data_IF_396229662412
#
_entry.id   IF_396229662412
#
_cell.length_a   1.000
_cell.length_b   1.000
_cell.length_c   1.000
_cell.angle_alpha   90.00
_cell.angle_beta   90.00
_cell.angle_gamma   90.00
#
_symmetry.space_group_name_H-M   'P 1'
#
loop_
_entity.id
_entity.type
_entity.pdbx_description
1 polymer ?
#
# COMPACT_ATOMS: atom_id res chain seq x y z
N UNK A 1 -19.52 -24.90 16.06
CA UNK A 1 -19.76 -22.94 16.84
C UNK A 1 -18.83 -22.88 15.76
N UNK A 2 -18.59 -22.47 14.62
CA UNK A 2 -17.65 -21.88 13.82
C UNK A 2 -18.53 -20.57 13.17
N UNK A 3 -19.50 -20.22 13.12
CA UNK A 3 -20.06 -19.18 12.04
C UNK A 3 -20.16 -17.51 12.92
N UNK A 4 -19.35 -17.58 14.17
CA UNK A 4 -20.03 -15.48 14.78
C UNK A 4 -18.69 -14.93 13.98
N UNK A 5 -17.27 -15.52 14.07
CA UNK A 5 -16.08 -14.89 13.77
C UNK A 5 -16.16 -14.22 12.31
N UNK A 6 -16.77 -15.22 11.20
CA UNK A 6 -16.87 -15.03 9.53
C UNK A 6 -17.55 -13.89 9.29
N UNK A 7 -18.46 -13.61 10.49
CA UNK A 7 -19.05 -11.84 10.08
C UNK A 7 -18.26 -10.55 10.30
N UNK A 8 -17.29 -10.97 11.07
CA UNK A 8 -16.02 -9.58 10.95
C UNK A 8 -14.86 -9.46 10.57
N UNK A 9 -14.98 -10.70 9.78
CA UNK A 9 -14.05 -10.40 8.74
C UNK A 9 -14.06 -10.87 7.28
N UNK A 10 -14.82 -10.48 6.65
CA UNK A 10 -15.54 -10.69 5.04
C UNK A 10 -14.72 -11.30 4.21
N UNK A 11 -13.28 -10.02 4.29
CA UNK A 11 -12.00 -10.32 3.42
C UNK A 11 -11.11 -11.52 3.86
N UNK A 12 -11.50 -12.46 4.20
CA UNK A 12 -11.27 -13.57 4.80
C UNK A 12 -12.33 -14.73 4.49
N UNK A 13 -13.50 -14.37 3.80
CA UNK A 13 -13.96 -15.44 2.95
C UNK A 13 -13.41 -16.48 2.08
N UNK A 14 -13.63 -17.17 1.74
CA UNK A 14 -12.85 -18.39 0.92
C UNK A 14 -11.33 -18.17 0.64
N UNK A 15 -10.55 -17.88 1.67
CA UNK A 15 -9.07 -17.85 1.50
C UNK A 15 -8.66 -19.28 2.52
N UNK A 16 -7.62 -19.73 2.21
CA UNK A 16 -7.03 -20.42 3.14
C UNK A 16 -6.90 -20.16 4.59
N UNK A 17 -6.50 -21.62 5.27
CA UNK A 17 -6.30 -20.96 6.69
C UNK A 17 -5.19 -20.31 7.02
N UNK A 18 -4.19 -20.81 6.16
CA UNK A 18 -2.73 -20.28 6.30
C UNK A 18 -3.00 -18.09 5.72
N UNK A 19 -3.84 -17.89 5.49
CA UNK A 19 -4.07 -16.55 5.07
C UNK A 19 -5.03 -15.85 6.31
N UNK A 20 -5.71 -17.03 6.91
CA UNK A 20 -6.67 -16.28 8.00
C UNK A 20 -6.19 -15.92 9.76
N UNK A 21 -4.97 -16.22 9.20
CA UNK A 21 -4.39 -16.05 10.62
C UNK A 21 -3.38 -15.33 11.25
N UNK A 22 -3.84 -13.97 10.54
CA UNK A 22 -2.22 -12.81 10.61
C UNK A 22 -2.96 -11.96 11.94
N UNK A 23 -1.85 -11.22 12.21
CA UNK A 23 -1.57 -10.48 13.00
C UNK A 23 -1.06 -9.10 12.37
N UNK A 24 -2.49 -7.42 12.82
CA UNK A 24 -1.98 -6.35 11.96
C UNK A 24 -1.00 -5.76 12.68
N UNK A 25 -0.56 -5.92 13.70
CA UNK A 25 0.35 -5.49 14.30
C UNK A 25 1.86 -5.74 14.19
N UNK A 26 2.12 -6.71 13.14
CA UNK A 26 3.29 -7.58 12.80
C UNK A 26 3.12 -7.13 11.12
N UNK A 27 3.00 -6.72 10.91
CA UNK A 27 2.91 -6.55 9.03
C UNK A 27 3.91 -4.72 9.63
N UNK A 28 4.56 -4.57 8.42
CA UNK A 28 5.21 -3.88 8.64
C UNK A 28 5.65 -3.75 6.60
N UNK A 29 5.69 -2.35 6.41
CA UNK A 29 6.43 -2.05 4.80
C UNK A 29 7.04 -0.64 5.28
N UNK A 30 8.06 -0.60 4.80
CA UNK A 30 9.09 0.53 4.24
C UNK A 30 10.22 0.84 3.85
N UNK A 31 9.79 1.64 2.80
CA UNK A 31 11.37 2.21 2.31
C UNK A 31 12.65 2.05 2.82
N UNK A 32 13.67 1.22 2.33
CA UNK A 32 15.03 1.26 3.23
C UNK A 32 15.88 1.81 3.04
N UNK A 33 16.02 1.93 1.38
CA UNK A 33 17.45 3.04 0.54
C UNK A 33 16.58 3.01 -0.80
N UNK A 34 17.48 4.67 -0.75
CA UNK A 34 17.35 4.92 -2.73
C UNK A 34 18.52 4.76 -3.39
N UNK A 35 18.63 4.15 -4.47
CA UNK A 35 19.81 4.38 -5.49
C UNK A 35 19.66 5.27 -6.44
N UNK A 36 20.95 6.49 -6.33
CA UNK A 36 20.44 7.34 -7.51
C UNK A 36 21.02 7.09 -8.56
N UNK A 37 20.85 8.09 -9.90
CA UNK A 37 21.41 7.36 -10.96
C UNK A 37 22.97 7.60 -10.94
N UNK A 38 23.55 8.32 -9.76
CA UNK A 38 24.67 8.64 -9.56
C UNK A 38 25.46 7.92 -9.33
N UNK A 39 24.67 6.50 -8.60
CA UNK A 39 25.26 5.08 -7.97
C UNK A 39 25.51 5.27 -6.91
N UNK A 40 25.11 6.69 -5.98
CA UNK A 40 25.00 6.95 -4.78
C UNK A 40 23.96 6.19 -3.79
N UNK A 41 24.39 5.45 -2.80
CA UNK A 41 22.90 5.12 -1.81
C UNK A 41 22.43 6.08 -0.66
N UNK A 42 21.23 6.13 -0.59
CA UNK A 42 20.61 7.42 0.58
C UNK A 42 20.16 6.09 1.26
N UNK A 43 20.64 5.95 2.28
CA UNK A 43 19.96 4.35 3.28
C UNK A 43 18.49 5.80 4.29
N UNK A 44 17.50 5.44 4.49
CA UNK A 44 16.35 5.46 5.01
C UNK A 44 16.22 5.07 6.67
N UNK A 45 16.37 5.95 7.34
CA UNK A 45 16.29 5.62 8.72
C UNK A 45 14.58 4.77 9.04
N UNK A 46 14.91 3.64 9.78
CA UNK A 46 13.36 3.17 10.28
C UNK A 46 12.61 3.85 10.78
N UNK A 47 13.29 4.53 11.52
CA UNK A 47 12.15 5.80 12.35
C UNK A 47 13.21 6.91 12.22
N UNK A 48 12.05 7.97 12.60
CA UNK A 48 12.08 9.74 12.72
C UNK A 48 11.34 9.92 11.43
N UNK A 49 11.89 11.52 11.15
CA UNK A 49 12.23 12.09 9.95
C UNK A 49 12.74 12.31 9.14
N UNK A 50 13.17 11.90 7.44
CA UNK A 50 13.65 12.07 6.51
C UNK A 50 13.74 13.62 5.87
N UNK A 51 14.62 14.13 6.10
CA UNK A 51 14.17 15.92 4.97
C UNK A 51 14.86 15.72 3.67
N UNK A 52 14.48 15.75 2.31
CA UNK A 52 15.02 16.10 1.41
C UNK A 52 15.84 17.72 0.95
N UNK A 53 16.79 17.87 1.27
CA UNK A 53 17.13 19.74 1.08
C UNK A 53 17.98 19.57 0.18
N UNK A 54 18.53 21.29 -0.28
CA UNK A 54 18.79 21.72 -1.10
C UNK A 54 18.65 22.87 -2.18
N UNK A 55 19.27 23.01 -3.10
CA UNK A 55 19.15 24.26 -3.84
C UNK A 55 17.97 23.94 -4.80
N UNK A 56 17.19 25.47 -5.39
CA UNK A 56 16.32 25.63 -6.64
C UNK A 56 16.66 24.51 -7.68
N UNK A 57 15.68 23.48 -8.39
CA UNK A 57 15.53 22.76 -9.36
C UNK A 57 16.96 21.75 -9.03
N UNK A 58 17.17 21.49 -8.13
CA UNK A 58 18.38 20.37 -8.31
C UNK A 58 17.19 18.73 -8.22
N UNK A 59 16.47 18.98 -8.46
CA UNK A 59 15.26 18.09 -8.53
C UNK A 59 14.58 17.23 -7.60
N UNK A 60 14.38 17.79 -6.62
CA UNK A 60 13.94 17.26 -5.26
C UNK A 60 12.66 16.82 -5.57
N UNK A 61 11.50 17.41 -6.28
CA UNK A 61 10.06 17.31 -5.96
C UNK A 61 10.09 16.17 -7.72
N UNK A 62 11.47 15.54 -8.31
CA UNK A 62 11.38 15.13 -9.47
C UNK A 62 11.39 13.59 -8.92
N UNK A 63 12.68 13.19 -7.79
CA UNK A 63 13.06 12.55 -6.94
C UNK A 63 12.08 11.87 -5.80
N UNK A 64 10.92 12.66 -5.17
CA UNK A 64 9.74 12.62 -5.05
C UNK A 64 8.77 11.63 -5.85
N UNK A 65 8.60 12.40 -7.24
CA UNK A 65 6.89 12.18 -7.79
C UNK A 65 7.66 10.14 -8.46
N UNK A 66 9.51 10.23 -8.54
CA UNK A 66 9.75 9.15 -9.22
C UNK A 66 9.73 8.04 -8.02
N UNK A 67 10.00 8.01 -6.50
CA UNK A 67 9.89 7.47 -5.71
C UNK A 67 8.42 7.01 -5.18
N UNK A 68 7.46 7.59 -5.86
CA UNK A 68 5.77 7.58 -5.87
C UNK A 68 5.60 6.87 -6.67
N UNK A 69 5.95 6.98 -8.03
CA UNK A 69 5.78 6.23 -9.31
C UNK A 69 6.37 5.07 -9.20
N UNK A 70 7.17 4.59 -8.80
CA UNK A 70 8.23 3.27 -8.00
C UNK A 70 7.04 2.63 -7.38
N UNK A 71 6.76 3.23 -5.93
CA UNK A 71 5.84 2.42 -5.47
C UNK A 71 4.56 1.97 -5.66
N UNK A 72 3.91 2.66 -7.13
CA UNK A 72 2.90 2.85 -7.63
C UNK A 72 2.66 1.49 -8.61
N UNK A 73 3.76 1.33 -8.89
CA UNK A 73 3.87 0.66 -10.56
C UNK A 73 3.15 -0.44 -10.09
N UNK A 74 2.31 -1.32 -11.35
CA UNK A 74 1.92 -2.50 -11.13
C UNK A 74 2.09 -2.98 -12.52
N UNK A 75 2.53 -4.43 -12.19
CA UNK A 75 2.97 -5.23 -13.38
C UNK A 75 2.03 -4.86 -14.74
N UNK A 76 2.65 -4.94 -15.79
CA UNK A 76 2.41 -4.88 -17.14
C UNK A 76 2.31 -2.95 -17.64
N UNK A 77 2.28 -2.33 -16.58
CA UNK A 77 2.23 -0.86 -16.78
C UNK A 77 4.08 -0.59 -17.75
N UNK A 78 3.87 0.62 -18.20
CA UNK A 78 5.19 1.43 -18.98
C UNK A 78 6.03 1.59 -17.64
N UNK A 79 7.47 1.26 -17.78
CA UNK A 79 8.32 1.72 -16.42
C UNK A 79 8.26 2.96 -17.02
N UNK A 80 8.18 4.04 -15.77
CA UNK A 80 8.51 5.54 -15.81
C UNK A 80 9.45 6.11 -16.27
N UNK A 81 9.93 6.98 -17.11
CA UNK A 81 10.91 7.40 -17.30
C UNK A 81 12.02 8.10 -15.83
N UNK A 82 13.13 7.38 -15.68
CA UNK A 82 13.80 8.30 -14.47
C UNK A 82 14.51 8.96 -14.85
N UNK A 83 14.76 10.19 -13.83
CA UNK A 83 16.17 11.10 -14.32
C UNK A 83 16.93 11.37 -13.11
N UNK A 84 16.83 11.09 -11.85
CA UNK A 84 17.04 10.96 -10.47
C UNK A 84 17.52 9.61 -10.11
N UNK A 85 16.14 8.70 -9.78
CA UNK A 85 16.25 7.73 -8.80
C UNK A 85 16.50 6.56 -10.17
N UNK A 86 17.24 5.56 -9.50
CA UNK A 86 17.65 4.62 -10.25
C UNK A 86 16.43 2.88 -9.05
N UNK A 87 17.06 2.85 -8.26
CA UNK A 87 16.24 2.29 -7.56
C UNK A 87 15.59 2.45 -6.40
N UNK A 88 14.52 1.67 -5.69
CA UNK A 88 14.10 1.44 -4.51
C UNK A 88 14.35 0.44 -4.08
N UNK A 89 15.02 -0.11 -2.49
CA UNK A 89 14.92 -1.29 -1.81
C UNK A 89 13.89 -1.01 -1.04
N UNK A 90 13.02 -2.17 -0.54
CA UNK A 90 11.95 -1.89 0.16
C UNK A 90 12.21 -2.99 1.45
N UNK A 91 11.76 -3.10 2.87
CA UNK A 91 11.87 -4.16 3.80
C UNK A 91 10.30 -4.38 3.97
N UNK A 92 10.05 -5.35 4.47
CA UNK A 92 8.85 -6.16 4.26
C UNK A 92 8.82 -6.95 6.13
N UNK A 93 7.95 -6.47 7.19
CA UNK A 93 7.88 -7.45 8.43
C UNK A 93 6.37 -7.92 8.16
N UNK A 94 6.54 -9.18 9.04
CA UNK A 94 5.50 -9.92 9.11
C UNK A 94 5.05 -10.76 7.04
N UNK A 95 3.76 -12.03 7.37
CA UNK A 95 3.84 -12.76 6.71
C UNK A 95 2.58 -11.92 5.89
N UNK A 96 2.26 -12.82 4.52
CA UNK A 96 0.98 -11.82 3.87
C UNK A 96 -0.09 -12.37 4.74
N UNK A 97 -0.31 -13.34 5.87
CA UNK A 97 -1.94 -13.28 6.74
C UNK A 97 -1.92 -11.91 7.60
N UNK A 98 -0.47 -11.39 7.87
CA UNK A 98 -0.50 -10.12 8.54
C UNK A 98 -1.07 -8.87 8.20
N UNK A 99 -0.13 -8.88 6.57
CA UNK A 99 -0.82 -7.89 5.87
C UNK A 99 -2.14 -7.96 5.60
N UNK A 100 -2.61 -9.23 5.39
CA UNK A 100 -4.15 -9.06 4.82
C UNK A 100 -5.14 -8.51 6.12
N UNK A 101 -4.70 -9.00 6.93
CA UNK A 101 -5.26 -8.74 8.95
C UNK A 101 -5.27 -7.40 8.72
N UNK A 102 -3.92 -6.58 8.61
CA UNK A 102 -3.71 -4.98 8.57
C UNK A 102 -4.31 -3.95 7.04
N UNK A 103 -4.71 -4.94 6.07
CA UNK A 103 -5.20 -4.43 5.07
C UNK A 103 -6.97 -3.87 5.51
N UNK A 104 -7.25 -5.12 5.87
CA UNK A 104 -8.90 -5.88 6.30
C UNK A 104 -9.21 -4.76 7.47
N UNK A 105 -8.56 -4.44 8.44
CA UNK A 105 -8.83 -3.44 9.59
C UNK A 105 -8.49 -1.95 8.97
N UNK A 106 -7.71 -1.44 7.86
CA UNK A 106 -7.77 -0.20 7.52
C UNK A 106 -8.36 0.06 6.56
N UNK A 107 -8.89 -0.67 5.76
CA UNK A 107 -9.72 -0.78 4.57
C UNK A 107 -11.10 -1.41 4.42
N UNK A 108 -12.37 -0.51 3.89
CA UNK A 108 -13.24 -0.93 3.88
C UNK A 108 -13.23 -2.47 2.73
N UNK A 109 -14.00 -3.34 3.16
CA UNK A 109 -14.41 -5.16 1.71
C UNK A 109 -15.54 -4.43 2.10
N UNK A 110 -15.66 -4.80 0.10
CA UNK A 110 -17.14 -4.42 -0.63
C UNK A 110 -17.32 -6.22 -1.18
N UNK A 111 -18.42 -6.91 -0.75
CA UNK A 111 -19.28 -8.24 -1.69
C UNK A 111 -20.02 -7.67 -2.00
N UNK A 112 -20.67 -6.60 -2.36
CA UNK A 112 -21.89 -6.44 -2.97
C UNK A 112 -22.06 -6.74 -3.96
N UNK A 113 -23.14 -7.92 -4.67
CA UNK A 113 -23.20 -8.89 -5.85
C UNK A 113 -23.44 -7.94 -6.90
N UNK A 114 -23.17 -6.66 -7.28
CA UNK A 114 -23.01 -5.92 -8.20
C UNK A 114 -22.04 -4.91 -8.19
N UNK A 115 -20.78 -4.89 -7.37
CA UNK A 115 -19.86 -4.10 -7.00
C UNK A 115 -18.71 -5.16 -7.47
N UNK A 116 -17.52 -5.11 -8.29
CA UNK A 116 -16.12 -5.61 -8.11
C UNK A 116 -15.78 -6.00 -6.25
N UNK A 117 -15.85 -7.01 -6.12
CA UNK A 117 -15.16 -7.55 -4.85
C UNK A 117 -14.07 -7.06 -4.22
N UNK A 118 -13.80 -6.52 -3.48
CA UNK A 118 -12.18 -6.53 -2.75
C UNK A 118 -12.44 -5.09 -1.65
N UNK A 119 -10.81 -4.99 -1.85
CA UNK A 119 -10.45 -4.03 -0.76
C UNK A 119 -10.81 -2.46 -1.29
N UNK A 120 -11.97 -1.32 -0.52
CA UNK A 120 -11.86 0.04 -1.61
C UNK A 120 -10.61 1.02 -1.51
N UNK A 121 -10.62 1.51 -2.20
CA UNK A 121 -9.75 3.00 -1.76
C UNK A 121 -10.33 4.34 -0.83
N UNK A 122 -9.50 4.34 0.06
CA UNK A 122 -10.27 5.04 0.96
C UNK A 122 -10.16 7.02 0.66
N UNK A 123 -11.73 7.12 0.06
CA UNK A 123 -11.98 7.83 -1.10
C UNK A 123 -13.14 7.50 -1.86
N UNK A 124 -13.13 6.60 -2.08
CA UNK A 124 -14.75 5.95 -3.02
C UNK A 124 -15.81 6.00 -1.84
N UNK A 125 -15.90 5.98 -0.68
CA UNK A 125 -17.09 6.21 0.01
C UNK A 125 -18.13 7.27 0.40
N UNK A 126 -17.72 8.31 -1.13
CA UNK A 126 -18.70 9.27 -0.92
C UNK A 126 -19.87 9.14 -2.13
N UNK A 127 -20.11 8.48 -2.64
CA UNK A 127 -20.94 8.06 -4.03
C UNK A 127 -22.44 7.23 -3.99
N UNK A 128 -22.73 6.73 -2.72
CA UNK A 128 -23.31 5.74 -2.58
C UNK A 128 -24.74 6.01 -1.89
N UNK A 129 -24.59 6.90 -1.29
CA UNK A 129 -25.68 7.32 -0.28
C UNK A 129 -26.47 8.46 -0.83
N UNK A 130 -27.46 8.60 -2.02
CA UNK A 130 -28.51 9.08 -2.34
C UNK A 130 -28.87 9.17 -3.60
N UNK A 131 -29.46 7.95 -4.09
CA UNK A 131 -30.58 7.66 -4.97
C UNK A 131 -31.87 6.62 -4.48
N UNK A 132 -32.55 7.53 -3.38
CA UNK A 132 -33.87 7.07 -3.68
C UNK A 132 -34.69 7.94 -2.35
N UNK A 133 -35.08 9.15 -3.10
CA UNK A 133 -36.51 10.08 -2.83
C UNK A 133 -36.92 10.77 -4.14
N UNK A 134 -37.95 10.25 -4.75
CA UNK A 134 -38.80 11.05 -5.44
C UNK A 134 -39.99 9.97 -5.65
#
# INVERSE_FOLDING_TARGET
MHNSERSTRPWLTDLGDELAGGEANKFGFRLSSLELISGEQVPIAKTGVTAIVGGNNVGKSTLLREIYGVIHSHYGQPTPVHHVLQKCSYEWEGSIADMLEWIGQNYAYSDAPNAPVGFMSPGVQGEAEQVQAI
#
